data_IF_111790023683
#
_entry.id   IF_111790023683
#
_cell.length_a   1.000
_cell.length_b   1.000
_cell.length_c   1.000
_cell.angle_alpha   90.00
_cell.angle_beta   90.00
_cell.angle_gamma   90.00
#
_symmetry.space_group_name_H-M   'P 1'
#
loop_
_entity.id
_entity.type
_entity.pdbx_description
1 polymer ?
#
# COMPACT_ATOMS: atom_id res chain seq x y z
N UNK A 1 1.19 -9.83 7.56
CA UNK A 1 1.40 -8.06 7.43
C UNK A 1 2.58 -7.93 7.71
N UNK A 2 3.75 -7.25 6.83
CA UNK A 2 4.83 -6.95 6.79
C UNK A 2 4.73 -5.89 6.91
N UNK A 3 5.94 -5.22 8.11
CA UNK A 3 6.04 -3.85 8.26
C UNK A 3 7.52 -3.37 7.61
N UNK A 4 7.14 -2.20 7.09
CA UNK A 4 8.79 -1.56 6.33
C UNK A 4 8.66 -0.56 6.96
N UNK A 5 10.10 -0.36 7.12
CA UNK A 5 10.21 1.02 7.97
C UNK A 5 11.08 2.06 6.47
N UNK A 6 10.47 2.81 5.60
CA UNK A 6 11.15 3.92 4.50
C UNK A 6 10.31 4.73 5.09
N UNK A 7 10.50 5.86 3.80
CA UNK A 7 9.57 6.87 3.80
C UNK A 7 8.31 6.84 2.84
N UNK A 8 7.49 7.07 3.53
CA UNK A 8 6.36 5.96 2.25
C UNK A 8 5.72 7.27 1.00
N UNK A 9 6.51 8.25 0.82
CA UNK A 9 5.61 8.49 -0.03
C UNK A 9 7.45 8.18 -0.88
N UNK A 10 8.40 8.08 -0.81
CA UNK A 10 9.66 7.56 -1.82
C UNK A 10 8.97 5.68 -2.45
N UNK A 11 8.32 5.01 -1.31
CA UNK A 11 7.69 3.87 -1.30
C UNK A 11 6.48 3.93 -2.24
N UNK A 12 5.63 4.30 -2.12
CA UNK A 12 4.41 4.65 -3.17
C UNK A 12 4.81 5.51 -4.45
N UNK A 13 5.85 5.83 -4.59
CA UNK A 13 6.64 6.56 -5.44
C UNK A 13 6.94 5.59 -6.80
N UNK A 14 8.13 4.62 -6.02
CA UNK A 14 8.42 3.49 -6.52
C UNK A 14 7.46 2.50 -7.09
N UNK A 15 6.08 2.13 -6.38
CA UNK A 15 5.15 1.57 -6.71
C UNK A 15 4.91 1.95 -7.91
N UNK A 16 4.49 3.32 -8.24
CA UNK A 16 3.30 4.04 -9.11
C UNK A 16 4.36 3.25 -10.39
N UNK A 17 6.04 3.25 -10.40
CA UNK A 17 6.79 3.17 -11.23
C UNK A 17 6.16 1.86 -11.64
N UNK A 18 6.58 1.11 -10.92
CA UNK A 18 6.22 -0.68 -11.26
C UNK A 18 5.23 -1.31 -11.33
N UNK A 19 4.11 -0.85 -11.26
CA UNK A 19 2.31 -0.96 -11.50
C UNK A 19 1.64 0.02 -12.49
N UNK A 20 0.72 -0.30 -13.04
CA UNK A 20 0.21 0.66 -13.68
C UNK A 20 -1.19 1.12 -12.71
N UNK A 21 -1.64 0.50 -11.73
CA UNK A 21 -2.96 1.24 -11.28
C UNK A 21 -2.07 0.93 -9.63
N UNK A 22 -2.32 2.06 -9.09
CA UNK A 22 -1.97 2.40 -7.66
C UNK A 22 -2.73 3.29 -7.23
N UNK A 23 -3.75 2.96 -6.55
CA UNK A 23 -4.59 3.93 -6.22
C UNK A 23 -5.38 4.29 -4.50
N UNK A 24 -5.27 5.39 -4.22
CA UNK A 24 -5.84 5.75 -2.73
C UNK A 24 -6.88 5.47 -2.41
N UNK A 25 -7.37 4.14 -1.86
CA UNK A 25 -8.58 3.96 -1.57
C UNK A 25 -8.46 4.10 0.32
N UNK A 26 -9.06 5.15 0.94
CA UNK A 26 -9.81 5.13 2.27
C UNK A 26 -10.64 3.97 2.58
N UNK A 27 -10.15 3.55 3.71
CA UNK A 27 -11.46 3.12 4.54
C UNK A 27 -11.69 1.17 3.49
N UNK A 28 -11.09 0.95 2.62
CA UNK A 28 -11.18 -0.26 1.45
C UNK A 28 -11.18 -1.38 2.33
N UNK A 29 -12.13 -2.61 1.59
CA UNK A 29 -11.87 -3.44 2.58
C UNK A 29 -10.53 -4.52 2.47
N UNK A 30 -9.80 -4.39 1.63
CA UNK A 30 -8.29 -4.59 1.26
C UNK A 30 -7.45 -4.54 1.68
N UNK A 31 -7.69 -3.03 2.99
CA UNK A 31 -6.72 -2.37 3.94
C UNK A 31 -6.99 -2.88 5.11
N UNK A 32 -8.11 -3.45 5.45
CA UNK A 32 -8.34 -4.31 6.83
C UNK A 32 -7.22 -5.48 7.54
N UNK A 33 -6.58 -5.98 5.92
CA UNK A 33 -5.71 -7.24 6.31
C UNK A 33 -4.67 -6.45 5.36
N UNK A 34 -3.62 -5.52 5.42
CA UNK A 34 -2.69 -5.56 4.84
C UNK A 34 -1.44 -5.98 4.57
N UNK A 35 -1.06 -6.34 2.62
CA UNK A 35 0.71 -6.89 2.97
C UNK A 35 0.87 -5.64 3.63
N UNK A 36 1.15 -4.89 3.88
CA UNK A 36 2.39 -4.26 4.02
C UNK A 36 1.88 -2.97 4.89
N UNK A 37 2.38 -2.42 5.88
CA UNK A 37 2.50 -1.00 6.18
C UNK A 37 3.51 -0.39 5.95
N UNK A 38 3.78 0.72 5.53
CA UNK A 38 5.11 1.68 5.63
C UNK A 38 4.90 2.28 6.68
N UNK A 39 6.09 2.42 7.35
CA UNK A 39 6.39 3.18 8.66
C UNK A 39 7.14 4.53 8.05
N UNK A 40 7.12 5.58 8.20
CA UNK A 40 8.28 6.86 8.54
C UNK A 40 9.22 6.78 9.03
N UNK A 41 10.54 6.63 9.24
CA UNK A 41 11.13 6.14 10.92
C UNK A 41 11.33 7.43 11.23
N UNK A 42 11.27 9.04 10.72
CA UNK A 42 11.14 10.30 11.05
C UNK A 42 9.98 10.06 11.69
N UNK A 43 8.59 10.15 11.04
CA UNK A 43 7.54 10.90 11.60
C UNK A 43 6.23 9.87 12.30
N UNK A 44 6.91 8.96 11.99
CA UNK A 44 5.95 7.73 12.91
C UNK A 44 4.55 7.50 11.56
N UNK A 45 4.97 8.33 10.51
CA UNK A 45 3.75 8.31 9.79
C UNK A 45 3.22 6.76 9.03
N UNK A 46 2.03 6.55 9.01
CA UNK A 46 1.84 4.55 8.62
C UNK A 46 1.28 5.43 7.60
N UNK A 47 1.53 4.04 6.22
CA UNK A 47 0.85 3.92 4.80
C UNK A 47 0.41 2.16 4.90
N UNK A 48 -0.59 2.08 4.93
CA UNK A 48 -1.45 0.71 4.30
C UNK A 48 -1.38 0.79 3.63
N UNK A 49 -0.82 -0.37 2.83
CA UNK A 49 -0.46 -1.03 1.44
C UNK A 49 -1.22 -2.98 1.25
N UNK A 50 -2.28 -2.73 0.38
CA UNK A 50 -2.73 -4.28 -0.47
C UNK A 50 -2.46 -3.96 -1.98
N UNK A 51 -1.87 -5.57 -2.31
CA UNK A 51 -2.33 -6.16 -3.57
C UNK A 51 -3.35 -6.89 -4.18
N UNK A 52 -4.27 -6.38 -4.66
CA UNK A 52 -5.18 -7.17 -5.09
C UNK A 52 -5.32 -7.89 -6.55
N UNK A 53 -5.58 -9.22 -5.90
CA UNK A 53 -6.26 -10.39 -7.57
C UNK A 53 -7.08 -10.32 -7.57
N UNK A 54 -7.48 -10.64 -8.82
CA UNK A 54 -9.07 -11.24 -9.17
C UNK A 54 -9.19 -12.63 -8.64
N UNK A 55 -10.00 -13.55 -8.82
CA UNK A 55 -10.10 -14.70 -8.58
C UNK A 55 -9.50 -15.86 -9.34
N UNK A 56 -9.22 -15.45 -10.38
CA UNK A 56 -8.53 -15.86 -11.19
C UNK A 56 -6.39 -16.30 -10.65
N UNK A 57 -6.26 -15.27 -10.11
CA UNK A 57 -5.45 -14.50 -9.48
C UNK A 57 -4.75 -13.85 -10.05
N UNK A 58 -4.85 -13.53 -11.45
CA UNK A 58 -4.37 -11.99 -11.98
C UNK A 58 -4.58 -10.85 -10.95
N UNK A 59 -3.03 -10.25 -11.28
CA UNK A 59 -2.86 -8.91 -10.51
C UNK A 59 -4.03 -7.84 -11.07
N UNK A 60 -4.85 -7.02 -10.09
CA UNK A 60 -5.69 -5.71 -10.63
C UNK A 60 -5.12 -4.56 -10.24
N UNK A 61 -4.43 -4.69 -9.24
CA UNK A 61 -3.95 -3.45 -9.04
C UNK A 61 -3.30 -3.46 -7.45
N UNK A 62 -2.31 -2.39 -6.97
CA UNK A 62 -2.62 -1.46 -5.48
C UNK A 62 -3.25 -0.62 -4.84
N UNK A 63 -3.59 -1.34 -3.96
CA UNK A 63 -4.52 0.10 -2.99
C UNK A 63 -3.94 0.84 -2.05
N UNK A 64 -3.43 1.86 -1.13
CA UNK A 64 -2.94 2.10 -0.02
C UNK A 64 -4.13 2.88 0.47
N UNK A 65 -4.19 3.56 1.87
CA UNK A 65 -4.18 4.84 2.69
C UNK A 65 -3.33 4.93 3.37
N UNK A 66 -2.89 6.08 3.49
CA UNK A 66 -2.23 6.99 4.49
C UNK A 66 -3.36 7.09 5.77
N UNK A 67 -3.13 5.98 7.18
CA UNK A 67 -3.59 6.54 7.93
C UNK A 67 -2.71 7.19 9.11
N UNK A 68 -3.46 8.73 8.72
CA UNK A 68 -3.08 10.18 9.61
C UNK A 68 -3.67 9.31 11.30
#
# INVERSE_FOLDING_TARGET
MVVIKKNPEVFLRDLKKHYDVVVKMPSSEYLKKPNFVVVDPKSGKKVKVSFIYLDDGEFAGVVYDDSS
#
